data_IF_484461184351
#
_entry.id   IF_484461184351
#
_cell.length_a   1.000
_cell.length_b   1.000
_cell.length_c   1.000
_cell.angle_alpha   90.00
_cell.angle_beta   90.00
_cell.angle_gamma   90.00
#
_symmetry.space_group_name_H-M   'P 1'
#
loop_
_entity.id
_entity.type
_entity.pdbx_description
1 polymer ?
#
# COMPACT_ATOMS: atom_id res chain seq x y z
N UNK A 1 5.52 -40.64 12.94
CA UNK A 1 5.50 -40.95 14.39
C UNK A 1 6.21 -40.13 15.02
N UNK A 2 7.22 -39.49 14.70
CA UNK A 2 8.22 -38.54 14.97
C UNK A 2 8.05 -36.95 14.98
N UNK A 3 7.03 -36.43 13.89
CA UNK A 3 6.64 -35.44 13.84
C UNK A 3 4.94 -34.93 14.73
N UNK A 4 4.52 -35.87 15.02
CA UNK A 4 3.53 -35.96 15.93
C UNK A 4 4.01 -35.44 17.05
N UNK A 5 4.99 -36.12 17.87
CA UNK A 5 5.30 -35.88 19.31
C UNK A 5 6.11 -34.36 19.65
N UNK A 6 6.55 -33.74 18.18
CA UNK A 6 7.34 -32.28 18.27
C UNK A 6 6.01 -31.22 18.51
N UNK A 7 5.26 -31.28 17.93
CA UNK A 7 3.75 -30.70 17.91
C UNK A 7 3.08 -30.56 19.42
N UNK A 8 2.79 -31.70 19.82
CA UNK A 8 2.38 -32.26 21.35
C UNK A 8 3.25 -31.49 22.87
N UNK A 9 4.58 -31.86 22.03
CA UNK A 9 5.71 -30.86 23.62
C UNK A 9 5.83 -29.59 23.52
N UNK A 10 5.38 -28.99 21.73
CA UNK A 10 5.40 -27.72 21.62
C UNK A 10 4.43 -27.08 22.38
N UNK A 11 2.99 -27.58 22.02
CA UNK A 11 1.55 -27.17 22.87
C UNK A 11 1.77 -27.46 23.98
N UNK A 12 2.17 -28.10 24.94
CA UNK A 12 2.64 -28.85 26.51
C UNK A 12 3.27 -27.44 26.69
N UNK A 13 4.60 -27.55 26.39
CA UNK A 13 5.33 -26.06 26.53
C UNK A 13 4.75 -25.22 27.06
N UNK A 14 3.66 -24.30 25.77
CA UNK A 14 3.33 -23.64 25.55
C UNK A 14 2.08 -23.20 26.47
N UNK A 15 1.55 -24.33 26.81
CA UNK A 15 0.25 -24.11 28.06
C UNK A 15 0.98 -24.00 29.36
N UNK A 16 2.14 -24.98 29.63
CA UNK A 16 2.97 -24.43 30.76
C UNK A 16 3.64 -23.42 31.34
N UNK A 17 4.24 -22.48 30.19
CA UNK A 17 4.65 -21.36 30.42
C UNK A 17 3.59 -20.23 30.14
N UNK A 18 2.34 -20.35 29.50
CA UNK A 18 1.63 -19.37 30.01
C UNK A 18 0.46 -19.75 31.01
N UNK A 19 0.87 -20.75 31.87
CA UNK A 19 0.12 -20.78 33.11
C UNK A 19 1.10 -20.55 34.03
N UNK A 20 2.58 -20.84 34.04
CA UNK A 20 3.65 -20.10 35.33
C UNK A 20 3.57 -18.56 35.01
N UNK A 21 3.61 -17.75 33.93
CA UNK A 21 3.49 -16.53 33.46
C UNK A 21 2.07 -16.08 33.60
N UNK A 22 1.08 -16.82 34.20
CA UNK A 22 -0.53 -15.77 34.77
C UNK A 22 0.04 -16.09 35.89
N UNK A 23 0.77 -16.69 37.02
CA UNK A 23 1.04 -17.11 37.73
C UNK A 23 1.79 -16.21 39.21
N UNK A 24 2.83 -15.39 37.86
CA UNK A 24 4.05 -14.77 38.48
C UNK A 24 3.84 -12.84 37.85
N UNK A 25 2.69 -12.31 37.58
CA UNK A 25 2.55 -11.29 37.07
C UNK A 25 1.12 -11.11 37.35
N UNK A 26 0.26 -10.43 38.85
CA UNK A 26 -1.03 -10.47 39.18
C UNK A 26 -1.22 -8.76 39.29
N UNK A 27 -1.29 -8.16 38.05
CA UNK A 27 -1.98 -6.79 37.83
C UNK A 27 -3.01 -6.82 38.78
N UNK A 28 -3.30 -5.60 39.12
CA UNK A 28 -4.79 -4.78 39.66
C UNK A 28 -5.93 -5.14 38.79
N UNK A 29 -6.97 -5.72 38.77
CA UNK A 29 -7.95 -6.25 37.76
C UNK A 29 -8.59 -5.07 37.14
N UNK A 30 -8.64 -3.55 38.02
CA UNK A 30 -8.74 -2.25 37.32
C UNK A 30 -8.12 -1.82 36.16
N UNK A 31 -7.12 -2.33 36.16
CA UNK A 31 -6.28 -1.73 34.99
C UNK A 31 -6.25 -1.88 33.87
N UNK A 32 -6.48 -3.36 34.01
CA UNK A 32 -7.20 -3.48 32.08
C UNK A 32 -8.34 -3.77 32.20
N UNK A 33 -9.29 -3.75 33.17
CA UNK A 33 -10.67 -3.59 33.06
C UNK A 33 -11.28 -2.92 32.14
N UNK A 34 -12.19 -3.85 30.97
CA UNK A 34 -12.60 -2.44 29.94
C UNK A 34 -11.90 -2.84 28.48
N UNK A 35 -10.38 -3.71 29.09
CA UNK A 35 -9.88 -3.46 27.32
C UNK A 35 -9.82 -4.71 27.01
N UNK A 36 -9.29 -5.41 25.74
CA UNK A 36 -8.87 -6.56 25.28
C UNK A 36 -7.51 -7.11 25.20
N UNK A 37 -7.43 -7.51 26.26
CA UNK A 37 -6.40 -8.02 26.83
C UNK A 37 -5.75 -9.71 26.61
N UNK A 38 -4.32 -9.71 26.29
CA UNK A 38 -3.81 -11.05 26.41
C UNK A 38 -2.19 -10.79 26.75
N UNK A 39 -1.80 -12.14 27.56
CA UNK A 39 -0.83 -12.51 27.45
C UNK A 39 -0.06 -13.02 26.07
N UNK A 40 1.22 -11.99 25.72
CA UNK A 40 1.81 -12.37 24.48
C UNK A 40 2.65 -13.64 24.92
N UNK A 41 2.87 -14.62 25.22
CA UNK A 41 3.67 -15.61 25.25
C UNK A 41 5.24 -15.74 24.44
N UNK A 42 4.70 -15.67 23.41
CA UNK A 42 5.89 -15.78 22.42
C UNK A 42 6.71 -14.30 22.80
N UNK A 43 6.40 -13.41 23.35
CA UNK A 43 7.43 -11.82 23.77
C UNK A 43 7.93 -12.15 25.04
N UNK A 44 6.92 -12.77 26.26
CA UNK A 44 7.40 -12.69 27.42
C UNK A 44 8.58 -13.90 27.85
N UNK A 45 9.22 -13.48 28.57
CA UNK A 45 10.35 -14.46 29.50
C UNK A 45 9.97 -13.93 30.56
N UNK A 46 11.19 -15.01 31.09
CA UNK A 46 11.81 -15.18 32.53
C UNK A 46 11.68 -14.17 33.26
N UNK A 47 12.24 -13.17 32.80
CA UNK A 47 12.26 -11.45 33.27
C UNK A 47 11.48 -10.58 32.73
N UNK A 48 10.13 -10.65 32.25
CA UNK A 48 9.27 -9.70 31.50
C UNK A 48 8.37 -10.25 31.16
N UNK A 49 7.14 -10.32 31.93
CA UNK A 49 5.81 -10.02 30.96
C UNK A 49 5.25 -9.39 30.01
N UNK A 50 4.90 -9.92 28.96
CA UNK A 50 4.55 -9.31 28.26
C UNK A 50 2.50 -9.21 27.44
N UNK A 51 2.12 -7.84 28.45
CA UNK A 51 0.59 -8.21 27.88
C UNK A 51 0.65 -7.34 26.36
N UNK A 52 -0.57 -7.83 25.64
CA UNK A 52 -0.68 -7.02 24.73
C UNK A 52 -2.25 -6.36 24.55
N UNK A 53 -2.76 -5.43 24.53
CA UNK A 53 -3.91 -4.96 24.73
C UNK A 53 -4.34 -4.05 23.25
N UNK A 54 -5.87 -4.84 23.02
CA UNK A 54 -6.02 -4.28 21.18
C UNK A 54 -6.77 -3.10 21.64
N UNK A 55 -6.64 -1.60 20.58
CA UNK A 55 -7.14 -0.24 20.92
C UNK A 55 -7.71 -0.03 19.98
N UNK A 56 -8.52 1.07 19.67
CA UNK A 56 -9.22 1.60 18.78
C UNK A 56 -8.60 2.88 19.03
N UNK A 57 -8.10 3.52 19.91
CA UNK A 57 -7.32 4.74 20.26
C UNK A 57 -5.64 4.93 21.19
N UNK A 58 -5.08 4.26 20.71
CA UNK A 58 -4.02 3.50 21.10
C UNK A 58 -3.06 4.83 21.81
N UNK A 59 -3.45 6.06 21.77
CA UNK A 59 -3.01 7.15 22.31
C UNK A 59 -3.51 7.37 23.73
N UNK A 60 -5.04 7.77 23.69
CA UNK A 60 -5.82 7.54 24.72
C UNK A 60 -5.80 6.15 25.96
N UNK A 61 -5.87 5.14 24.82
CA UNK A 61 -5.60 3.99 25.88
C UNK A 61 -4.39 3.87 26.76
N UNK A 62 -3.31 4.04 25.90
CA UNK A 62 -2.26 3.88 26.82
C UNK A 62 -2.19 4.81 27.72
N UNK A 63 -2.35 6.35 27.43
CA UNK A 63 -2.17 6.67 28.86
C UNK A 63 -3.57 6.71 29.86
N UNK A 64 -4.64 5.87 29.66
CA UNK A 64 -5.49 6.18 30.61
C UNK A 64 -5.17 4.68 31.60
N UNK A 65 -4.33 3.68 30.44
CA UNK A 65 -3.67 2.40 31.47
C UNK A 65 -2.57 2.92 32.16
N UNK A 66 -1.57 3.66 32.10
CA UNK A 66 -0.88 4.90 32.42
C UNK A 66 -1.25 5.33 33.92
N UNK A 67 -2.17 6.00 33.81
CA UNK A 67 -3.15 6.26 35.06
C UNK A 67 -3.75 5.72 36.01
N UNK A 68 -4.43 4.27 35.46
CA UNK A 68 -5.10 3.36 36.02
C UNK A 68 -3.33 2.63 36.63
N UNK A 69 -2.45 2.30 36.50
CA UNK A 69 -1.08 1.53 37.07
C UNK A 69 -0.86 2.90 37.99
N UNK A 70 -1.03 4.01 37.62
CA UNK A 70 -0.22 5.11 38.61
C UNK A 70 -1.56 4.95 40.20
N UNK A 71 -2.35 5.32 40.03
CA UNK A 71 -3.66 5.19 40.82
C UNK A 71 -3.39 3.71 41.72
N UNK A 72 -3.16 2.68 40.89
CA UNK A 72 -2.63 1.36 41.52
C UNK A 72 -1.17 1.40 42.32
N UNK A 73 -0.57 1.99 42.82
CA UNK A 73 0.64 2.36 43.59
C UNK A 73 1.61 1.10 42.41
N UNK A 74 1.24 0.91 40.68
CA UNK A 74 2.41 0.53 40.59
C UNK A 74 3.28 1.58 40.01
N UNK A 75 4.43 1.07 40.04
CA UNK A 75 5.28 1.69 39.21
C UNK A 75 5.50 1.49 37.77
N UNK A 76 5.47 2.43 36.57
CA UNK A 76 5.22 2.32 35.40
C UNK A 76 5.64 3.71 34.56
N UNK A 77 5.69 3.43 33.20
CA UNK A 77 6.24 4.69 32.41
C UNK A 77 5.98 4.55 31.04
N UNK A 78 5.87 5.81 30.24
CA UNK A 78 5.63 4.92 28.78
C UNK A 78 6.67 4.97 27.96
N UNK A 79 6.90 3.82 27.57
CA UNK A 79 8.37 3.14 27.05
C UNK A 79 8.29 3.42 25.31
N UNK A 80 9.17 3.08 24.58
CA UNK A 80 9.51 3.99 23.42
C UNK A 80 8.25 3.39 22.28
N UNK A 81 7.72 4.21 21.66
CA UNK A 81 6.74 3.81 20.97
C UNK A 81 6.95 3.81 19.01
N UNK A 82 6.16 2.77 18.51
CA UNK A 82 6.50 2.55 17.15
C UNK A 82 5.48 2.54 16.67
N UNK A 83 5.56 2.63 15.19
CA UNK A 83 4.26 3.00 14.24
C UNK A 83 2.91 1.43 14.57
N UNK A 84 3.53 0.51 15.02
CA UNK A 84 2.38 -0.52 15.26
C UNK A 84 2.21 -0.21 16.53
N UNK A 85 2.92 -0.23 17.94
CA UNK A 85 2.80 -0.69 19.35
C UNK A 85 2.92 0.71 20.45
N UNK A 86 1.98 1.62 21.28
CA UNK A 86 2.37 1.90 21.89
C UNK A 86 2.69 1.88 23.59
N UNK A 87 3.83 1.53 24.25
CA UNK A 87 3.93 0.91 25.22
C UNK A 87 4.03 1.42 26.30
N UNK A 88 3.45 0.56 27.86
CA UNK A 88 3.68 0.71 28.98
C UNK A 88 4.81 -0.56 29.51
N UNK A 89 5.95 0.37 30.10
CA UNK A 89 6.84 -0.27 30.94
C UNK A 89 6.59 0.01 32.25
N UNK A 90 6.61 -0.96 33.09
CA UNK A 90 6.51 -1.27 34.60
C UNK A 90 7.37 -2.21 34.93
N UNK A 91 7.25 -1.72 36.73
CA UNK A 91 7.99 -3.16 37.97
C UNK A 91 6.25 -3.69 38.72
N UNK A 92 5.40 -4.28 38.79
CA UNK A 92 4.90 -4.89 39.84
C UNK A 92 5.58 -6.07 40.84
N UNK A 93 5.24 -5.93 42.16
CA UNK A 93 6.01 -6.82 42.94
C UNK A 93 7.44 -7.59 42.39
N UNK A 94 8.41 -6.75 41.85
CA UNK A 94 9.28 -7.15 41.44
C UNK A 94 9.68 -7.99 40.30
N UNK A 95 8.36 -7.87 39.60
CA UNK A 95 8.63 -8.24 37.90
C UNK A 95 8.22 -7.41 37.17
N UNK A 96 9.67 -7.63 36.30
CA UNK A 96 8.90 -6.36 35.34
C UNK A 96 7.89 -6.70 34.04
N UNK A 97 7.34 -5.36 33.57
CA UNK A 97 6.05 -6.15 32.69
C UNK A 97 5.95 -5.07 31.13
N UNK A 98 5.43 -5.42 30.09
CA UNK A 98 5.34 -4.50 29.55
C UNK A 98 3.87 -4.99 28.41
N UNK A 99 3.33 -3.48 28.74
CA UNK A 99 1.77 -3.21 28.14
C UNK A 99 2.02 -2.78 26.85
N UNK A 100 1.91 -3.86 25.87
CA UNK A 100 2.21 -3.50 24.10
C UNK A 100 0.56 -2.73 24.08
N UNK A 101 0.41 -1.49 23.43
CA UNK A 101 -0.86 -1.17 23.28
C UNK A 101 -1.21 -0.62 21.85
N UNK A 102 -1.56 -1.91 20.97
CA UNK A 102 -1.73 -1.87 20.11
C UNK A 102 -2.97 -1.33 19.37
N UNK A 103 -3.17 -1.50 17.65
CA UNK A 103 -4.68 -1.13 17.06
C UNK A 103 -4.97 -2.25 17.45
N UNK A 104 -6.32 -2.21 17.06
CA UNK A 104 -7.33 -3.07 17.88
C UNK A 104 -7.28 -4.31 16.76
N UNK A 105 -6.70 -4.58 15.43
CA UNK A 105 -6.12 -5.40 14.56
C UNK A 105 -4.68 -5.77 14.72
N UNK A 106 -4.57 -6.46 14.51
CA UNK A 106 -3.87 -7.87 13.43
C UNK A 106 -5.12 -7.29 11.81
N UNK A 107 -5.70 -6.93 12.30
CA UNK A 107 -6.64 -6.13 11.00
C UNK A 107 -6.31 -5.31 10.07
N UNK A 108 -7.01 -5.25 8.85
CA UNK A 108 -6.91 -4.55 7.98
C UNK A 108 -6.23 -3.21 8.12
N UNK A 109 -5.45 -2.65 7.46
CA UNK A 109 -4.77 -1.69 7.26
C UNK A 109 -5.62 -0.43 6.97
N UNK A 110 -5.92 0.85 7.41
CA UNK A 110 -6.89 1.96 7.09
C UNK A 110 -6.61 2.28 5.26
N UNK A 111 -5.16 2.00 4.87
CA UNK A 111 -5.27 2.08 3.17
C UNK A 111 -6.42 1.21 2.83
N UNK A 112 -5.85 0.24 3.20
CA UNK A 112 -6.74 -1.46 2.60
C UNK A 112 -8.10 -1.31 3.07
N UNK A 113 -8.61 -0.83 3.94
CA UNK A 113 -9.88 -0.81 4.53
C UNK A 113 -10.73 0.59 3.64
N UNK A 114 -10.24 1.69 2.98
CA UNK A 114 -10.54 2.39 2.66
C UNK A 114 -10.78 1.80 1.12
N UNK A 115 -9.66 1.06 0.37
CA UNK A 115 -9.87 0.43 -0.65
C UNK A 115 -11.15 -0.52 -0.48
N UNK A 116 -11.09 -1.13 0.32
CA UNK A 116 -12.19 -2.68 0.08
C UNK A 116 -13.42 -1.64 -0.26
N UNK A 117 -13.68 -0.68 0.75
CA UNK A 117 -14.89 -0.33 0.76
C UNK A 117 -15.41 0.34 -0.65
N UNK A 118 -14.67 1.01 -1.33
CA UNK A 118 -15.04 1.18 -2.68
C UNK A 118 -14.79 0.13 -3.51
N UNK A 119 -14.35 -1.00 -3.39
CA UNK A 119 -14.48 -2.16 -4.25
C UNK A 119 -15.69 -2.72 -3.93
N UNK A 120 -15.36 -3.59 -2.98
CA UNK A 120 -16.24 -4.55 -2.35
C UNK A 120 -17.72 -4.19 -2.19
N UNK A 121 -18.28 -3.06 -1.94
CA UNK A 121 -19.30 -2.91 -1.19
C UNK A 121 -20.38 -2.38 -2.26
N UNK A 122 -19.99 -1.57 -3.61
CA UNK A 122 -20.58 -2.06 -4.78
C UNK A 122 -20.62 -3.44 -5.50
N UNK A 123 -20.22 -4.53 -5.66
CA UNK A 123 -19.62 -5.67 -5.84
C UNK A 123 -21.50 -6.15 -5.12
N UNK A 124 -21.25 -6.00 -3.71
CA UNK A 124 -22.41 -6.87 -2.78
C UNK A 124 -23.65 -5.83 -3.14
N UNK A 125 -24.13 -4.57 -3.16
CA UNK A 125 -25.17 -3.73 -3.89
C UNK A 125 -25.51 -4.30 -4.69
N UNK A 126 -24.73 -4.78 -6.00
CA UNK A 126 -25.25 -5.17 -7.25
C UNK A 126 -25.91 -6.87 -7.20
N UNK A 127 -25.15 -7.25 -6.78
CA UNK A 127 -25.57 -9.07 -6.56
C UNK A 127 -26.77 -8.67 -6.04
N UNK A 128 -27.34 -8.12 -4.92
CA UNK A 128 -28.45 -8.25 -4.58
C UNK A 128 -29.74 -7.11 -4.92
N UNK A 129 -29.08 -6.72 -6.18
CA UNK A 129 -30.06 -5.76 -6.49
C UNK A 129 -30.25 -4.59 -6.15
N UNK A 130 -29.40 -4.01 -4.77
CA UNK A 130 -29.83 -2.95 -4.18
C UNK A 130 -29.24 -1.81 -4.50
N UNK A 131 -29.66 -0.51 -4.29
CA UNK A 131 -29.45 0.68 -5.19
C UNK A 131 -29.60 1.86 -3.87
N UNK A 132 -28.21 1.91 -3.27
CA UNK A 132 -28.31 2.94 -2.03
C UNK A 132 -28.78 4.33 -2.20
N UNK A 133 -29.61 4.48 -1.88
CA UNK A 133 -29.91 6.18 -1.24
C UNK A 133 -29.09 7.11 -0.59
N UNK A 134 -28.71 6.62 0.48
CA UNK A 134 -27.60 7.47 1.01
C UNK A 134 -26.40 6.60 2.14
N UNK A 135 -25.42 7.27 2.52
CA UNK A 135 -24.47 6.73 3.28
C UNK A 135 -25.02 5.52 4.20
N UNK A 136 -25.84 6.02 4.68
CA UNK A 136 -26.92 5.43 6.37
C UNK A 136 -27.49 4.33 5.47
N UNK A 137 -28.44 4.86 4.84
CA UNK A 137 -29.53 3.71 4.00
C UNK A 137 -28.10 2.36 3.33
N UNK A 138 -26.85 2.65 2.65
CA UNK A 138 -26.02 1.64 1.98
C UNK A 138 -25.88 1.43 3.71
N UNK A 139 -24.88 1.57 4.55
CA UNK A 139 -24.50 0.54 5.78
C UNK A 139 -25.34 0.11 6.75
N UNK A 140 -26.27 0.52 6.65
CA UNK A 140 -27.93 -0.71 7.27
C UNK A 140 -27.92 -1.80 5.85
N UNK A 141 -27.91 -1.68 5.26
CA UNK A 141 -27.79 -3.03 4.00
C UNK A 141 -26.79 -4.00 4.52
N UNK A 142 -25.42 -3.03 4.10
CA UNK A 142 -24.30 -4.30 4.67
C UNK A 142 -24.47 -4.78 5.54
N UNK A 143 -25.01 -4.34 6.83
CA UNK A 143 -24.74 -4.93 7.90
C UNK A 143 -25.96 -6.13 8.01
N UNK A 144 -27.03 -5.90 7.07
CA UNK A 144 -27.97 -6.86 6.88
C UNK A 144 -27.33 -7.72 6.44
N UNK A 145 -26.86 -7.91 5.43
CA UNK A 145 -26.21 -8.85 4.44
C UNK A 145 -25.08 -10.26 5.37
N UNK A 146 -25.44 -11.93 4.97
CA UNK A 146 -24.64 -12.63 5.03
C UNK A 146 -23.68 -12.60 4.37
N UNK A 147 -22.09 -12.32 4.22
CA UNK A 147 -21.18 -12.51 3.50
C UNK A 147 -21.23 -13.48 3.07
N UNK A 148 -21.34 -14.76 3.79
CA UNK A 148 -20.90 -16.26 3.57
C UNK A 148 -21.69 -16.51 2.66
N UNK A 149 -22.58 -15.92 1.84
CA UNK A 149 -23.66 -16.47 0.58
C UNK A 149 -23.44 -15.63 -0.48
N UNK A 150 -22.38 -14.69 -0.16
CA UNK A 150 -22.41 -13.49 -1.57
C UNK A 150 -21.30 -14.64 -2.58
N UNK A 151 -21.81 -14.25 -4.07
CA UNK A 151 -20.92 -15.10 -5.11
C UNK A 151 -19.62 -14.10 -5.39
N UNK A 152 -20.07 -12.85 -5.27
CA UNK A 152 -19.54 -11.69 -5.71
C UNK A 152 -17.89 -11.65 -4.71
N UNK A 153 -17.79 -12.31 -4.02
CA UNK A 153 -16.82 -12.56 -2.81
C UNK A 153 -16.29 -14.19 -2.86
N UNK A 154 -14.80 -13.89 -3.39
CA UNK A 154 -14.13 -15.21 -3.08
C UNK A 154 -14.37 -15.98 -1.92
N UNK A 155 -14.39 -17.48 -1.64
CA UNK A 155 -14.19 -17.65 -0.49
C UNK A 155 -13.20 -17.46 0.63
N UNK A 156 -12.28 -17.34 0.12
CA UNK A 156 -10.90 -17.05 1.28
C UNK A 156 -10.52 -15.52 1.80
N UNK A 157 -11.74 -14.63 0.66
CA UNK A 157 -12.12 -13.52 1.09
C UNK A 157 -13.12 -12.62 2.33
N UNK A 158 -13.90 -13.85 2.39
CA UNK A 158 -15.46 -13.68 3.23
C UNK A 158 -14.74 -12.73 4.50
N UNK A 159 -14.09 -13.66 5.05
CA UNK A 159 -13.75 -13.02 6.28
C UNK A 159 -12.85 -11.54 6.27
N UNK A 160 -12.12 -11.05 5.37
CA UNK A 160 -11.43 -9.54 4.79
C UNK A 160 -12.86 -9.01 4.69
N UNK A 161 -13.87 -9.48 3.87
CA UNK A 161 -15.10 -8.64 3.21
C UNK A 161 -15.80 -8.19 4.90
N UNK A 162 -16.12 -9.54 5.57
CA UNK A 162 -16.81 -9.30 6.82
C UNK A 162 -15.85 -7.86 7.54
N UNK A 163 -14.87 -8.28 8.10
CA UNK A 163 -13.83 -7.00 8.35
C UNK A 163 -14.09 -5.47 7.56
N UNK A 164 -14.28 -5.69 6.60
CA UNK A 164 -14.30 -4.42 6.01
C UNK A 164 -15.88 -4.18 6.17
N UNK A 165 -16.88 -4.58 6.09
CA UNK A 165 -18.00 -4.20 6.55
C UNK A 165 -18.16 -3.57 7.95
N UNK A 166 -17.75 -4.77 9.24
CA UNK A 166 -17.64 -3.88 10.74
C UNK A 166 -16.68 -2.99 10.71
N UNK A 167 -16.07 -2.55 10.57
CA UNK A 167 -14.62 -1.57 10.85
C UNK A 167 -14.78 -0.50 9.44
N UNK A 168 -16.17 -0.28 8.67
CA UNK A 168 -16.15 0.87 7.84
C UNK A 168 -16.17 2.52 8.13
N UNK A 169 -16.84 2.17 9.76
CA UNK A 169 -17.14 3.43 10.67
C UNK A 169 -16.42 4.01 10.77
N UNK A 170 -14.53 3.09 10.97
CA UNK A 170 -13.71 3.34 11.51
C UNK A 170 -12.83 4.15 11.30
N UNK A 171 -13.47 4.16 9.74
CA UNK A 171 -12.21 4.83 8.87
C UNK A 171 -12.21 6.11 9.17
N UNK A 172 -11.52 7.71 8.84
CA UNK A 172 -11.03 8.65 8.92
C UNK A 172 -11.83 9.44 7.39
N UNK A 173 -12.24 8.23 6.78
CA UNK A 173 -12.66 9.02 5.49
C UNK A 173 -13.80 8.43 5.39
N UNK A 174 -14.39 7.41 6.29
CA UNK A 174 -15.74 6.95 6.23
C UNK A 174 -17.05 7.39 4.67
N UNK A 175 -16.99 8.46 5.16
CA UNK A 175 -18.09 9.28 4.51
C UNK A 175 -17.45 9.44 3.15
N UNK A 176 -16.34 9.61 2.71
CA UNK A 176 -16.20 9.78 1.57
C UNK A 176 -15.93 9.01 0.32
N UNK A 177 -15.20 7.36 1.46
CA UNK A 177 -15.50 6.40 0.61
C UNK A 177 -17.14 5.71 0.60
N UNK A 178 -17.64 5.67 1.27
CA UNK A 178 -18.92 5.27 0.94
C UNK A 178 -20.31 6.37 0.11
N UNK A 179 -19.71 7.53 -0.17
CA UNK A 179 -20.20 8.10 -1.42
C UNK A 179 -19.09 7.78 -2.47
N UNK A 180 -17.96 7.03 -2.71
CA UNK A 180 -17.73 6.78 -3.88
C UNK A 180 -18.06 5.11 -3.77
N UNK A 181 -18.42 4.54 -2.96
CA UNK A 181 -19.22 3.34 -3.03
C UNK A 181 -20.36 3.15 -3.74
N UNK A 182 -21.33 4.04 -3.72
CA UNK A 182 -22.49 4.87 -3.74
C UNK A 182 -22.18 5.43 -5.78
N UNK A 183 -21.04 5.91 -5.77
CA UNK A 183 -20.52 6.76 -7.53
C UNK A 183 -20.78 4.80 -8.03
N UNK A 184 -19.71 3.98 -7.63
CA UNK A 184 -19.54 3.15 -8.88
C UNK A 184 -20.41 1.52 -8.18
N UNK A 185 -21.58 1.92 -7.26
CA UNK A 185 -22.74 1.13 -7.95
C UNK A 185 -23.58 1.53 -8.58
N UNK A 186 -23.79 3.03 -8.79
CA UNK A 186 -24.60 3.76 -10.27
C UNK A 186 -23.63 3.28 -11.46
N UNK A 187 -22.69 3.45 -11.21
CA UNK A 187 -21.90 2.92 -12.57
C UNK A 187 -22.22 1.46 -13.03
N UNK A 188 -21.90 0.81 -11.91
CA UNK A 188 -22.40 -1.06 -12.65
C UNK A 188 -23.90 -0.94 -12.88
N UNK A 189 -24.58 -0.08 -12.56
CA UNK A 189 -26.36 -0.34 -12.96
C UNK A 189 -26.24 0.27 -14.32
N UNK A 190 -25.60 2.15 -14.81
CA UNK A 190 -26.01 2.48 -15.81
C UNK A 190 -25.49 1.63 -16.91
N UNK A 191 -23.82 0.58 -16.31
CA UNK A 191 -23.14 -0.59 -17.24
C UNK A 191 -24.11 -1.42 -17.92
N UNK A 192 -25.31 -1.85 -16.70
CA UNK A 192 -25.77 -2.92 -17.06
C UNK A 192 -26.81 -2.72 -17.84
N UNK A 193 -27.93 -1.38 -17.72
CA UNK A 193 -28.73 -0.77 -18.55
C UNK A 193 -27.91 -0.99 -20.15
N UNK A 194 -27.30 -0.90 -20.50
CA UNK A 194 -26.40 -0.47 -21.62
C UNK A 194 -25.94 -1.96 -22.18
N UNK A 195 -25.48 -2.66 -21.49
CA UNK A 195 -25.10 -3.91 -21.22
C UNK A 195 -25.11 -5.11 -20.32
N UNK A 196 -26.28 -5.92 -20.21
CA UNK A 196 -26.69 -6.67 -19.35
C UNK A 196 -25.45 -7.19 -18.68
N UNK A 197 -25.62 -7.46 -17.55
CA UNK A 197 -23.99 -8.02 -16.19
C UNK A 197 -24.81 -9.13 -15.92
N UNK A 198 -24.04 -10.23 -15.94
CA UNK A 198 -24.01 -11.17 -15.41
C UNK A 198 -24.00 -11.36 -13.61
N UNK A 199 -22.62 -11.51 -13.69
CA UNK A 199 -21.99 -11.38 -12.06
C UNK A 199 -21.25 -10.48 -12.00
N UNK A 200 -21.11 -9.92 -11.11
CA UNK A 200 -19.39 -8.88 -10.57
C UNK A 200 -18.91 -9.54 -9.64
N UNK A 201 -17.76 -9.25 -9.11
CA UNK A 201 -16.51 -10.01 -8.12
C UNK A 201 -15.39 -8.78 -8.12
N UNK A 202 -14.95 -9.13 -6.87
CA UNK A 202 -14.58 -8.58 -6.04
C UNK A 202 -12.74 -8.98 -6.13
N UNK A 203 -11.86 -8.18 -6.71
CA UNK A 203 -10.65 -8.45 -6.69
C UNK A 203 -9.74 -8.77 -5.88
N UNK A 204 -9.92 -8.84 -4.76
CA UNK A 204 -9.02 -8.31 -3.52
C UNK A 204 -7.64 -8.98 -3.10
N UNK A 205 -7.65 -9.97 -3.73
CA UNK A 205 -6.29 -10.22 -3.98
C UNK A 205 -5.73 -10.99 -5.10
N UNK A 206 -4.39 -11.29 -5.60
CA UNK A 206 -4.03 -12.43 -7.20
C UNK A 206 -4.54 -12.81 -7.04
N UNK A 207 -4.74 -14.05 -5.64
CA UNK A 207 -5.65 -15.27 -5.57
C UNK A 207 -6.69 -15.50 -5.72
N UNK A 208 -7.43 -14.50 -5.56
CA UNK A 208 -8.72 -14.97 -5.35
C UNK A 208 -9.68 -14.01 -6.71
N UNK A 209 -8.67 -13.80 -7.32
CA UNK A 209 -9.54 -13.00 -9.07
C UNK A 209 -10.46 -14.41 -9.46
N UNK A 210 -11.09 -14.32 -10.47
CA UNK A 210 -12.22 -14.98 -11.03
C UNK A 210 -11.51 -15.71 -11.86
N UNK A 211 -11.96 -17.19 -11.98
CA UNK A 211 -11.11 -17.84 -13.03
C UNK A 211 -10.96 -17.51 -14.50
N UNK A 212 -10.28 -17.68 -14.92
CA UNK A 212 -9.76 -17.24 -16.40
C UNK A 212 -9.07 -15.47 -16.42
N UNK A 213 -9.06 -14.72 -15.35
CA UNK A 213 -8.33 -13.95 -14.67
C UNK A 213 -6.95 -13.71 -14.41
N UNK A 214 -6.20 -13.61 -15.14
CA UNK A 214 -4.51 -13.49 -14.72
C UNK A 214 -4.08 -12.55 -13.12
N UNK A 215 -3.83 -13.64 -12.04
CA UNK A 215 -3.45 -13.09 -10.93
C UNK A 215 -2.73 -11.64 -10.82
N UNK A 216 -2.13 -10.97 -11.93
CA UNK A 216 -1.25 -9.94 -11.97
C UNK A 216 -2.11 -8.57 -12.48
N UNK A 217 -3.22 -9.31 -12.48
CA UNK A 217 -4.91 -8.32 -13.68
C UNK A 217 -4.78 -6.96 -12.83
N UNK A 218 -4.86 -5.71 -12.81
CA UNK A 218 -4.82 -4.57 -12.42
C UNK A 218 -6.19 -4.38 -12.06
N UNK A 219 -7.22 -4.78 -12.18
CA UNK A 219 -8.74 -4.82 -12.13
C UNK A 219 -8.95 -4.86 -10.45
N UNK A 220 -9.83 -4.20 -10.39
CA UNK A 220 -10.01 -4.24 -8.27
C UNK A 220 -11.60 -5.05 -8.92
N UNK A 221 -12.22 -4.37 -9.32
CA UNK A 221 -13.68 -5.29 -9.78
C UNK A 221 -13.41 -5.91 -11.16
N UNK A 222 -14.27 -7.11 -11.25
CA UNK A 222 -13.88 -7.42 -12.39
C UNK A 222 -16.26 -7.51 -12.68
N UNK A 223 -16.21 -7.69 -14.32
CA UNK A 223 -17.70 -7.54 -14.35
C UNK A 223 -17.46 -8.93 -15.59
N UNK A 224 -19.01 -9.99 -15.52
CA UNK A 224 -19.12 -10.53 -16.50
C UNK A 224 -20.48 -10.27 -17.04
N UNK A 225 -20.30 -10.43 -18.50
CA UNK A 225 -21.45 -9.55 -19.15
C UNK A 225 -22.48 -10.89 -19.87
N UNK A 226 -23.49 -11.21 -19.46
CA UNK A 226 -24.67 -11.80 -20.05
C UNK A 226 -24.67 -12.21 -21.61
N UNK A 227 -24.36 -13.19 -22.27
CA UNK A 227 -24.76 -13.48 -23.86
C UNK A 227 -23.48 -13.67 -24.60
N UNK A 228 -22.05 -12.68 -24.05
CA UNK A 228 -20.45 -12.63 -24.55
C UNK A 228 -19.98 -13.68 -24.33
N UNK A 229 -19.09 -14.63 -25.06
CA UNK A 229 -18.20 -15.58 -25.40
C UNK A 229 -17.18 -15.04 -25.40
N UNK A 230 -17.15 -13.62 -26.25
CA UNK A 230 -15.74 -13.53 -26.66
C UNK A 230 -15.03 -13.00 -25.80
N UNK A 231 -15.48 -11.84 -24.38
CA UNK A 231 -15.13 -11.61 -23.68
C UNK A 231 -15.60 -12.41 -22.00
N UNK A 232 -14.76 -13.01 -21.63
CA UNK A 232 -15.19 -13.76 -20.28
C UNK A 232 -15.24 -12.24 -19.08
N UNK A 233 -14.41 -11.72 -19.25
CA UNK A 233 -14.48 -10.73 -17.67
C UNK A 233 -13.90 -9.72 -18.38
N UNK A 234 -14.37 -7.91 -18.04
CA UNK A 234 -13.92 -7.09 -17.91
C UNK A 234 -13.29 -6.18 -16.63
N UNK A 235 -12.09 -5.91 -16.51
CA UNK A 235 -11.43 -5.78 -15.13
C UNK A 235 -11.77 -4.01 -15.37
N UNK A 236 -12.34 -3.75 -13.69
CA UNK A 236 -12.51 -2.15 -13.75
C UNK A 236 -11.64 -1.71 -12.16
N UNK A 237 -10.60 -1.29 -12.81
CA UNK A 237 -9.70 -0.27 -11.76
C UNK A 237 -10.53 0.45 -11.33
N UNK A 238 -10.37 0.69 -10.32
CA UNK A 238 -11.33 1.92 -9.19
C UNK A 238 -10.01 2.43 -8.81
N UNK A 239 -10.41 4.22 -8.74
CA UNK A 239 -9.95 4.73 -8.36
C UNK A 239 -10.74 6.24 -7.50
N UNK A 240 -10.43 6.34 -6.48
CA UNK A 240 -10.80 7.88 -5.76
C UNK A 240 -10.20 8.49 -5.23
N UNK A 241 -10.84 9.89 -5.68
CA UNK A 241 -9.88 11.47 -5.40
C UNK A 241 -10.58 12.51 -5.80
N UNK A 242 -10.24 13.97 -5.54
CA UNK A 242 -10.75 14.64 -6.21
C UNK A 242 -10.16 14.75 -7.54
N UNK A 243 -11.05 15.70 -8.17
CA UNK A 243 -11.21 16.00 -9.53
C UNK A 243 -9.90 16.30 -9.98
N UNK A 244 -9.20 16.86 -9.34
CA UNK A 244 -7.48 17.43 -10.23
C UNK A 244 -6.42 16.16 -10.07
N UNK A 245 -6.93 15.39 -9.15
CA UNK A 245 -5.94 13.94 -8.52
C UNK A 245 -5.86 12.60 -9.83
N UNK A 246 -5.02 12.96 -10.93
CA UNK A 246 -4.88 11.71 -11.66
C UNK A 246 -3.11 10.66 -10.53
N UNK A 247 -4.61 9.28 -10.09
CA UNK A 247 -3.27 8.51 -9.53
C UNK A 247 -2.65 7.72 -10.45
N UNK A 248 -1.32 7.36 -10.33
CA UNK A 248 -0.71 6.81 -10.94
C UNK A 248 -1.17 5.29 -11.36
N UNK A 249 -1.39 4.90 -12.53
CA UNK A 249 -1.02 3.49 -13.08
C UNK A 249 -0.42 2.35 -13.37
N UNK A 250 0.95 3.24 -13.21
CA UNK A 250 1.94 2.06 -12.64
C UNK A 250 3.00 2.90 -11.06
N UNK A 251 3.05 1.53 -10.87
CA UNK A 251 3.63 1.65 -9.29
C UNK A 251 4.73 0.70 -9.41
N UNK A 252 6.14 0.98 -10.04
CA UNK A 252 6.89 -0.13 -9.86
C UNK A 252 8.46 0.14 -9.13
N UNK A 253 9.61 -0.63 -9.25
CA UNK A 253 10.54 0.17 -8.39
C UNK A 253 12.01 -0.04 -9.62
N UNK A 254 12.74 0.76 -9.22
CA UNK A 254 13.95 0.96 -10.20
C UNK A 254 14.51 -0.51 -10.78
N UNK A 255 14.47 -1.07 -9.44
CA UNK A 255 14.93 -2.83 -10.52
C UNK A 255 14.27 -3.54 -11.67
N UNK A 256 13.08 -3.46 -11.25
CA UNK A 256 11.87 -3.81 -12.41
C UNK A 256 12.14 -3.28 -14.05
N UNK A 257 12.15 -2.05 -14.00
CA UNK A 257 12.46 -1.16 -14.60
C UNK A 257 14.09 -1.39 -15.44
N UNK A 258 14.73 -1.51 -14.95
CA UNK A 258 16.28 -1.36 -16.07
C UNK A 258 16.06 -3.18 -15.99
N UNK A 259 15.23 -4.08 -15.28
CA UNK A 259 15.39 -5.42 -15.73
C UNK A 259 14.87 -5.49 -16.98
N UNK A 260 13.53 -4.92 -17.40
CA UNK A 260 12.88 -4.76 -18.54
C UNK A 260 13.63 -4.74 -19.48
N UNK A 261 14.57 -3.72 -19.34
CA UNK A 261 15.84 -3.17 -20.70
C UNK A 261 16.68 -4.34 -20.75
N UNK A 262 16.92 -5.30 -19.93
CA UNK A 262 18.44 -5.82 -19.57
C UNK A 262 19.48 -4.92 -19.45
N UNK A 263 19.11 -4.10 -18.75
CA UNK A 263 20.30 -3.26 -18.06
C UNK A 263 20.83 -2.74 -17.10
N UNK A 264 20.58 -4.42 -16.24
CA UNK A 264 21.15 -4.39 -14.77
C UNK A 264 22.40 -3.85 -14.49
N UNK A 265 23.44 -3.74 -15.26
CA UNK A 265 24.87 -3.55 -15.25
C UNK A 265 24.80 -2.22 -15.83
N UNK A 266 24.02 -1.71 -15.61
CA UNK A 266 23.92 0.06 -15.92
C UNK A 266 23.23 0.48 -14.61
N UNK A 267 22.29 -0.01 -13.81
CA UNK A 267 21.79 0.03 -12.62
C UNK A 267 23.06 -0.15 -11.46
N UNK A 268 23.95 -0.91 -11.81
CA UNK A 268 24.88 -1.06 -10.95
C UNK A 268 25.77 -0.01 -11.08
N UNK A 269 26.15 0.18 -12.22
CA UNK A 269 27.09 1.23 -12.30
C UNK A 269 26.22 2.97 -11.43
N UNK A 270 25.04 2.83 -11.66
CA UNK A 270 24.44 3.72 -11.18
C UNK A 270 24.18 3.76 -10.17
N UNK A 271 24.04 2.84 -8.93
CA UNK A 271 23.90 2.32 -7.58
C UNK A 271 24.93 3.19 -7.54
N UNK A 272 26.14 2.59 -7.63
CA UNK A 272 27.86 2.75 -7.40
C UNK A 272 27.95 4.19 -7.51
N UNK A 273 27.62 4.70 -8.39
CA UNK A 273 27.55 6.22 -8.64
C UNK A 273 26.97 7.18 -7.77
N UNK A 274 25.83 6.62 -7.18
CA UNK A 274 24.79 7.44 -6.24
C UNK A 274 25.64 7.47 -5.37
N UNK A 275 25.91 6.20 -4.73
CA UNK A 275 26.63 6.26 -3.52
C UNK A 275 27.91 6.65 -3.41
N UNK A 276 28.82 6.77 -4.15
CA UNK A 276 30.32 7.76 -3.83
C UNK A 276 29.88 8.93 -4.03
N UNK A 277 28.99 9.54 -5.25
CA UNK A 277 28.87 10.62 -4.98
C UNK A 277 28.08 11.04 -3.66
N UNK A 278 27.49 11.15 -3.12
CA UNK A 278 26.02 11.74 -2.06
C UNK A 278 26.79 10.72 -0.81
N UNK A 279 27.01 9.31 -0.31
CA UNK A 279 27.01 9.11 0.58
C UNK A 279 28.48 8.47 0.98
N UNK A 280 28.76 8.03 0.58
CA UNK A 280 30.27 7.79 1.16
C UNK A 280 31.05 8.57 1.91
N UNK A 281 30.75 9.84 1.67
CA UNK A 281 31.67 10.73 3.04
C UNK A 281 31.18 10.70 4.21
N UNK A 282 29.63 10.39 4.34
CA UNK A 282 29.23 10.33 5.39
C UNK A 282 29.44 9.55 6.52
N UNK A 283 30.01 10.16 7.59
CA UNK A 283 30.78 9.24 8.18
C UNK A 283 29.33 8.48 9.11
N UNK A 284 29.88 7.11 9.16
CA UNK A 284 29.05 6.22 9.89
C UNK A 284 28.07 5.08 9.14
N UNK A 285 27.86 6.17 7.81
CA UNK A 285 27.20 5.19 6.92
C UNK A 285 27.58 3.99 6.30
N UNK A 286 26.37 2.99 6.30
CA UNK A 286 26.92 1.55 5.99
C UNK A 286 27.73 1.14 4.61
N UNK A 287 28.32 0.00 4.57
CA UNK A 287 28.85 -0.12 2.78
C UNK A 287 27.64 -0.08 1.62
N UNK A 288 27.89 -0.46 0.63
CA UNK A 288 26.85 -0.09 -0.39
C UNK A 288 25.98 -1.67 -0.33
N UNK A 289 26.35 -2.59 -0.53
CA UNK A 289 25.63 -3.61 -0.21
C UNK A 289 24.66 -3.93 1.49
N UNK A 290 25.22 -2.98 2.22
CA UNK A 290 24.09 -2.71 3.42
C UNK A 290 23.42 -1.90 3.45
N UNK A 291 23.67 -0.73 2.90
CA UNK A 291 22.78 0.44 2.30
C UNK A 291 21.76 0.35 1.47
N UNK A 292 21.97 0.02 0.06
CA UNK A 292 20.89 -0.45 -0.81
C UNK A 292 20.43 -2.37 -0.94
N UNK A 293 20.81 -3.03 0.24
CA UNK A 293 20.65 -4.68 0.23
C UNK A 293 20.68 -5.09 -1.29
N UNK A 294 21.64 -4.82 -2.07
CA UNK A 294 21.76 -5.75 -2.91
C UNK A 294 21.14 -6.60 -3.84
N UNK A 295 21.17 -7.66 -4.37
CA UNK A 295 20.02 -8.23 -5.41
C UNK A 295 18.70 -8.64 -4.78
N UNK A 296 18.35 -8.26 -3.23
CA UNK A 296 17.24 -8.59 -2.57
C UNK A 296 16.31 -6.98 -2.63
N UNK A 297 17.25 -5.58 -3.03
CA UNK A 297 16.64 -4.54 -3.06
C UNK A 297 15.76 -4.23 -1.33
N UNK A 298 16.83 -5.13 -0.20
CA UNK A 298 16.39 -4.72 1.19
C UNK A 298 17.22 -4.62 1.74
N UNK A 299 17.23 -2.91 2.48
CA UNK A 299 17.66 -2.27 2.92
C UNK A 299 17.80 -2.89 4.19
N UNK A 300 19.43 -3.32 4.79
CA UNK A 300 19.82 -4.13 5.83
C UNK A 300 19.73 -3.39 7.27
N UNK A 301 20.65 -1.86 6.84
CA UNK A 301 21.11 -1.38 7.74
C UNK A 301 20.79 0.14 8.04
N UNK A 302 19.07 -0.12 7.79
CA UNK A 302 18.57 1.42 7.87
C UNK A 302 18.36 1.72 8.46
N UNK A 303 18.52 1.69 10.13
CA UNK A 303 18.54 2.64 11.05
C UNK A 303 19.91 3.22 11.40
N UNK A 304 20.87 2.51 11.03
CA UNK A 304 22.24 2.79 10.89
C UNK A 304 22.63 4.30 9.95
N UNK A 305 21.50 4.16 8.27
CA UNK A 305 21.51 5.02 7.62
C UNK A 305 21.46 5.99 8.00
N UNK A 306 20.04 5.92 8.75
CA UNK A 306 19.34 7.14 9.20
C UNK A 306 19.95 8.02 10.20
N UNK A 307 20.30 7.03 11.16
CA UNK A 307 21.39 8.15 12.24
C UNK A 307 22.73 8.49 11.69
N UNK A 308 23.37 7.91 10.79
CA UNK A 308 24.68 8.52 9.91
C UNK A 308 24.39 9.90 9.17
N UNK A 309 23.11 9.94 8.75
CA UNK A 309 22.47 10.94 8.07
C UNK A 309 22.03 12.16 9.16
N UNK A 310 21.18 11.87 10.23
CA UNK A 310 20.61 12.68 11.19
C UNK A 310 22.18 13.65 11.40
N UNK A 311 23.05 12.65 12.03
CA UNK A 311 24.46 13.03 12.37
C UNK A 311 24.98 14.43 11.89
N UNK A 312 25.25 13.94 10.41
CA UNK A 312 25.72 14.70 9.21
C UNK A 312 24.82 15.81 8.98
N UNK A 313 23.82 15.88 8.37
CA UNK A 313 23.17 16.71 8.43
C UNK A 313 23.18 18.10 9.90
N UNK A 314 23.04 17.43 11.14
CA UNK A 314 23.26 18.07 12.12
C UNK A 314 24.29 19.00 12.31
N UNK A 315 25.51 18.37 11.67
CA UNK A 315 26.78 18.72 12.12
C UNK A 315 26.80 20.26 11.08
N UNK A 316 26.56 19.87 9.68
CA UNK A 316 26.68 20.63 8.85
C UNK A 316 25.43 21.71 8.44
N UNK A 317 24.48 21.91 9.75
CA UNK A 317 23.77 22.66 9.21
C UNK A 317 22.55 22.54 8.32
N UNK A 318 22.09 20.94 7.88
CA UNK A 318 21.67 21.04 6.36
C UNK A 318 20.26 20.33 6.24
N UNK A 319 19.67 20.74 5.57
CA UNK A 319 18.22 19.53 5.57
C UNK A 319 18.08 18.25 4.93
N UNK A 320 17.51 17.09 5.17
CA UNK A 320 17.35 16.17 5.00
C UNK A 320 17.11 16.12 3.63
N UNK A 321 17.19 17.16 2.58
CA UNK A 321 16.73 16.81 1.44
C UNK A 321 17.65 16.51 0.36
N UNK A 322 18.80 16.88 0.76
CA UNK A 322 20.04 17.58 0.25
C UNK A 322 20.49 16.37 -0.66
N UNK A 323 20.68 15.26 0.53
CA UNK A 323 21.25 13.93 -0.05
C UNK A 323 20.27 13.15 -0.98
N UNK A 324 19.01 13.38 -0.68
CA UNK A 324 17.80 12.52 -1.49
C UNK A 324 17.80 13.26 -2.62
N UNK A 325 17.88 14.29 -3.08
CA UNK A 325 17.75 15.39 -3.83
C UNK A 325 19.12 15.10 -4.94
N UNK A 326 20.15 14.98 -4.38
CA UNK A 326 21.25 14.86 -5.13
C UNK A 326 21.36 13.05 -6.15
N UNK A 327 20.86 12.41 -4.47
CA UNK A 327 20.40 10.74 -5.14
C UNK A 327 19.60 10.66 -5.88
N UNK A 328 18.35 11.20 -6.17
CA UNK A 328 17.24 11.64 -7.07
C UNK A 328 17.63 12.37 -8.27
N UNK A 329 18.65 13.09 -8.24
CA UNK A 329 18.98 13.83 -10.03
C UNK A 329 19.71 12.38 -10.55
N UNK A 330 20.72 11.58 -9.66
CA UNK A 330 21.50 10.80 -10.53
C UNK A 330 20.71 9.49 -10.97
N UNK A 331 19.68 9.35 -10.27
CA UNK A 331 19.08 8.16 -10.98
C UNK A 331 17.71 8.60 -11.88
N UNK A 332 17.42 10.02 -11.84
CA UNK A 332 16.36 10.28 -12.87
C UNK A 332 16.93 10.55 -14.31
N UNK A 333 18.47 10.89 -14.03
CA UNK A 333 19.46 11.43 -15.24
C UNK A 333 19.29 10.16 -15.86
N UNK A 334 19.73 8.40 -15.10
CA UNK A 334 20.10 7.34 -15.31
C UNK A 334 18.41 6.75 -16.28
N UNK A 335 17.40 7.12 -15.40
CA UNK A 335 16.22 6.26 -16.12
C UNK A 335 16.04 7.46 -17.80
N UNK A 336 16.35 8.79 -17.58
CA UNK A 336 16.18 9.32 -18.96
C UNK A 336 17.06 8.77 -20.00
N UNK A 337 18.55 8.33 -19.78
CA UNK A 337 19.39 7.99 -20.37
C UNK A 337 18.36 6.57 -21.11
N UNK A 338 18.52 5.85 -20.04
CA UNK A 338 18.02 4.72 -20.11
C UNK A 338 16.95 4.01 -21.24
N UNK A 339 16.02 4.78 -21.07
CA UNK A 339 14.73 4.96 -21.96
C UNK A 339 15.18 5.87 -23.47
N UNK A 340 15.88 6.54 -23.43
CA UNK A 340 16.63 7.71 -24.60
C UNK A 340 17.47 6.61 -25.47
N UNK A 341 18.35 5.96 -24.68
CA UNK A 341 19.46 4.66 -25.07
C UNK A 341 18.78 3.53 -26.06
N UNK A 342 16.88 3.06 -25.73
CA UNK A 342 16.50 1.90 -25.65
C UNK A 342 14.98 2.10 -26.28
N UNK A 343 15.03 3.10 -27.60
CA UNK A 343 13.50 3.57 -27.99
C UNK A 343 12.75 2.87 -28.12
N UNK A 344 12.88 1.84 -29.22
CA UNK A 344 12.07 0.35 -29.32
C UNK A 344 11.37 -0.31 -28.42
N UNK A 345 12.33 -0.72 -27.16
CA UNK A 345 12.24 -1.10 -25.65
C UNK A 345 11.30 -0.36 -24.72
N UNK A 346 11.47 1.59 -25.26
CA UNK A 346 10.68 1.81 -24.18
C UNK A 346 9.36 2.06 -24.92
N UNK A 347 8.57 1.86 -26.23
CA UNK A 347 7.15 1.58 -26.77
C UNK A 347 6.64 0.22 -26.18
N UNK A 348 7.76 -1.15 -25.99
CA UNK A 348 7.07 -2.13 -25.96
C UNK A 348 7.09 -1.84 -23.77
N UNK A 349 7.96 -1.37 -23.37
CA UNK A 349 7.69 -0.96 -21.82
C UNK A 349 5.89 -0.49 -21.33
N UNK A 350 6.01 0.67 -22.23
CA UNK A 350 4.67 1.12 -22.16
C UNK A 350 3.53 0.33 -22.39
N UNK A 351 3.56 -0.61 -23.50
CA UNK A 351 2.35 -1.49 -23.85
C UNK A 351 2.58 -2.38 -22.80
N UNK A 352 3.18 -3.09 -22.01
CA UNK A 352 3.44 -4.57 -21.13
C UNK A 352 3.26 -4.01 -19.77
N UNK A 353 4.12 -3.00 -19.60
CA UNK A 353 4.11 -2.39 -18.10
C UNK A 353 2.77 -1.19 -17.84
N UNK A 354 2.96 -0.23 -18.59
CA UNK A 354 1.67 0.66 -18.04
C UNK A 354 0.67 0.67 -18.85
N UNK A 355 0.41 -0.17 -19.82
CA UNK A 355 -0.80 -0.61 -20.49
C UNK A 355 -1.50 -1.38 -19.93
N UNK A 356 -0.68 -2.40 -19.77
CA UNK A 356 -0.86 -4.25 -19.22
C UNK A 356 -1.69 -4.25 -19.99
N UNK A 357 -2.03 -4.43 -21.29
CA UNK A 357 -2.73 -4.96 -22.36
C UNK A 357 -2.91 -6.28 -22.35
N UNK A 358 -3.89 -6.89 -21.98
CA UNK A 358 -4.43 -8.18 -21.97
C UNK A 358 -5.57 -8.30 -22.27
N UNK A 359 -5.88 -8.56 -24.28
CA UNK A 359 -7.10 -8.63 -24.87
C UNK A 359 -7.91 -9.80 -24.25
N UNK A 360 -7.73 -10.71 -23.77
CA UNK A 360 -8.77 -11.46 -23.02
C UNK A 360 -9.53 -10.95 -21.50
N UNK A 361 -9.06 -10.26 -21.28
CA UNK A 361 -9.70 -9.69 -19.84
C UNK A 361 -9.82 -8.34 -20.00
N UNK A 362 -9.67 -7.54 -20.55
CA UNK A 362 -9.92 -5.72 -20.82
C UNK A 362 -9.74 -5.32 -19.88
N UNK A 363 -9.27 -4.36 -19.35
CA UNK A 363 -9.26 -3.14 -18.66
C UNK A 363 -9.86 -1.67 -18.93
N UNK A 364 -10.40 -1.33 -17.95
CA UNK A 364 -10.81 -0.08 -17.70
C UNK A 364 -10.92 0.57 -16.59
N UNK A 365 -10.79 1.76 -16.36
CA UNK A 365 -10.49 2.57 -15.23
C UNK A 365 -11.56 3.57 -15.12
N UNK A 366 -12.01 3.17 -13.77
CA UNK A 366 -13.31 4.12 -13.22
C UNK A 366 -12.95 4.73 -12.12
N UNK A 367 -13.31 6.07 -11.97
CA UNK A 367 -12.72 7.25 -10.83
C UNK A 367 -13.71 7.81 -10.16
N UNK A 368 -14.17 7.30 -9.47
CA UNK A 368 -15.28 8.17 -8.39
C UNK A 368 -14.52 9.64 -7.46
N UNK A 369 -15.76 10.44 -7.54
CA UNK A 369 -15.03 11.82 -7.13
C UNK A 369 -16.64 12.33 -6.32
N UNK A 370 -16.82 11.74 -5.28
CA UNK A 370 -18.27 11.80 -4.11
C UNK A 370 -18.91 10.74 -4.67
N UNK A 371 -20.19 11.40 -5.06
CA UNK A 371 -21.36 10.72 -5.74
C UNK A 371 -21.76 10.24 -6.82
N UNK A 372 -20.32 10.63 -7.53
CA UNK A 372 -20.52 10.44 -8.87
C UNK A 372 -18.91 9.44 -9.41
N UNK A 373 -19.07 9.42 -11.07
CA UNK A 373 -18.39 8.43 -11.52
C UNK A 373 -17.77 9.16 -13.02
N UNK A 374 -16.59 8.85 -13.31
CA UNK A 374 -15.87 9.84 -14.28
C UNK A 374 -15.20 8.12 -15.44
N UNK A 375 -15.11 7.53 -16.28
CA UNK A 375 -14.56 6.97 -17.25
C UNK A 375 -12.83 7.22 -17.32
N UNK A 376 -12.12 7.18 -17.35
CA UNK A 376 -10.33 7.74 -17.54
C UNK A 376 -9.75 7.32 -18.52
N UNK A 377 -10.20 7.46 -19.96
CA UNK A 377 -10.08 7.09 -21.02
C UNK A 377 -8.63 7.53 -21.53
N UNK A 378 -7.33 8.27 -20.57
CA UNK A 378 -6.37 8.42 -21.15
C UNK A 378 -5.29 6.78 -21.76
N UNK A 379 -5.83 6.03 -21.09
CA UNK A 379 -5.09 4.26 -21.43
C UNK A 379 -5.32 4.28 -22.80
N UNK A 380 -7.05 4.26 -23.18
CA UNK A 380 -7.58 3.82 -24.78
C UNK A 380 -7.03 4.59 -25.39
N UNK A 381 -6.70 5.64 -25.02
CA UNK A 381 -6.10 6.98 -26.55
C UNK A 381 -4.38 6.38 -26.03
N UNK A 382 -4.01 6.21 -25.08
CA UNK A 382 -2.52 5.68 -25.44
C UNK A 382 -2.57 4.57 -26.18
N UNK A 383 -3.21 3.67 -25.92
CA UNK A 383 -3.15 2.73 -26.45
C UNK A 383 -3.62 2.53 -28.30
N UNK A 384 -4.45 3.52 -28.87
CA UNK A 384 -4.85 3.16 -29.65
C UNK A 384 -3.57 4.56 -30.70
N UNK A 385 -3.01 5.15 -29.94
CA UNK A 385 -1.79 6.40 -30.61
C UNK A 385 -0.44 5.54 -30.81
N UNK A 386 -0.20 4.37 -29.84
CA UNK A 386 1.00 3.68 -29.79
C UNK A 386 1.56 3.56 -30.90
N UNK A 387 0.54 2.49 -31.83
CA UNK A 387 1.24 2.13 -33.21
C UNK A 387 1.65 3.15 -33.81
N UNK A 388 1.35 4.45 -34.09
CA UNK A 388 1.66 5.67 -34.80
C UNK A 388 3.41 6.22 -34.29
N UNK A 389 3.47 5.70 -33.33
CA UNK A 389 4.53 6.51 -32.99
C UNK A 389 5.70 6.27 -33.75
N UNK A 390 6.55 7.30 -34.16
CA UNK A 390 7.54 6.70 -35.00
C UNK A 390 9.03 8.02 -34.10
N UNK A 391 8.60 8.41 -33.26
CA UNK A 391 9.67 9.04 -32.07
C UNK A 391 9.18 9.31 -30.70
N UNK A 392 10.28 8.68 -29.65
CA UNK A 392 10.43 9.07 -28.66
C UNK A 392 11.60 9.63 -27.84
N UNK A 393 11.08 10.35 -26.91
CA UNK A 393 12.06 11.22 -26.01
C UNK A 393 11.80 11.35 -24.97
N UNK A 394 12.69 10.83 -23.60
CA UNK A 394 12.73 11.01 -22.58
C UNK A 394 13.15 12.36 -22.03
N UNK A 395 12.39 13.59 -21.09
CA UNK A 395 13.33 14.90 -20.72
C UNK A 395 13.35 14.68 -19.04
N UNK A 396 13.74 15.71 -18.71
CA UNK A 396 13.54 16.09 -17.20
C UNK A 396 12.66 17.21 -16.99
N UNK A 397 11.69 16.90 -16.33
CA UNK A 397 10.34 18.16 -15.85
C UNK A 397 11.71 19.31 -15.29
N UNK A 398 11.60 20.73 -15.63
CA UNK A 398 12.19 21.71 -15.07
C UNK A 398 11.20 22.05 -13.88
N UNK A 399 9.92 21.41 -13.61
CA UNK A 399 8.95 22.09 -12.18
C UNK A 399 9.73 21.24 -10.99
N UNK A 400 10.24 20.01 -11.70
CA UNK A 400 10.20 18.93 -10.45
C UNK A 400 11.28 18.12 -10.39
N UNK A 401 12.07 18.06 -9.69
CA UNK A 401 13.66 16.98 -9.21
C UNK A 401 12.98 15.59 -10.18
N UNK A 402 11.83 15.45 -9.73
CA UNK A 402 11.23 13.91 -9.31
C UNK A 402 10.39 13.56 -10.54
N UNK A 403 10.16 14.45 -11.16
CA UNK A 403 9.00 14.16 -12.67
C UNK A 403 9.89 14.82 -13.82
N UNK A 404 9.92 13.74 -14.73
CA UNK A 404 10.74 13.54 -15.96
C UNK A 404 9.27 13.11 -16.90
N UNK A 405 9.24 13.87 -18.36
CA UNK A 405 8.75 13.53 -19.59
C UNK A 405 8.81 12.69 -20.18
N UNK A 406 8.09 11.69 -20.62
CA UNK A 406 8.13 10.49 -22.12
C UNK A 406 7.22 11.34 -23.06
N UNK A 407 8.06 11.98 -24.15
CA UNK A 407 7.40 12.52 -25.20
C UNK A 407 7.24 11.29 -26.40
N UNK A 408 6.43 11.36 -26.42
CA UNK A 408 5.75 10.06 -27.72
C UNK A 408 5.41 10.91 -29.27
N UNK A 409 5.88 11.17 -30.32
CA UNK A 409 5.80 11.98 -31.70
C UNK A 409 5.10 10.63 -32.86
N UNK A 410 4.23 10.81 -33.22
CA UNK A 410 3.67 10.91 -34.66
C UNK A 410 3.75 11.89 -35.95
N UNK A 411 3.38 11.24 -36.77
CA UNK A 411 3.36 12.41 -38.08
C UNK A 411 2.60 13.55 -37.83
N UNK A 412 1.56 12.95 -37.19
CA UNK A 412 0.36 14.00 -36.95
C UNK A 412 0.23 14.79 -35.41
N UNK A 413 0.60 14.22 -34.44
CA UNK A 413 0.52 14.77 -33.15
C UNK A 413 1.80 14.06 -31.89
N UNK A 414 1.92 15.14 -30.96
CA UNK A 414 2.56 14.85 -29.78
C UNK A 414 2.02 14.57 -28.73
N UNK A 415 2.24 13.37 -27.92
CA UNK A 415 2.04 12.86 -26.73
C UNK A 415 2.82 12.74 -25.81
N UNK A 416 2.70 13.37 -24.22
CA UNK A 416 3.43 13.59 -23.15
C UNK A 416 2.92 13.17 -22.45
N UNK A 417 3.85 11.84 -21.87
CA UNK A 417 3.36 10.99 -20.30
C UNK A 417 4.02 11.55 -19.33
N UNK A 418 3.77 12.31 -18.48
CA UNK A 418 4.05 12.45 -16.82
C UNK A 418 4.71 11.36 -15.90
N UNK A 419 5.83 11.18 -15.75
CA UNK A 419 6.36 9.96 -15.31
C UNK A 419 7.01 10.38 -13.86
N UNK A 420 7.26 9.73 -12.62
CA UNK A 420 7.77 10.20 -11.38
C UNK A 420 8.77 8.99 -11.47
N UNK A 421 10.33 9.54 -10.60
CA UNK A 421 11.00 8.68 -9.56
C UNK A 421 10.92 9.25 -8.30
N UNK A 422 10.93 8.55 -7.42
CA UNK A 422 10.64 9.23 -5.98
C UNK A 422 10.64 8.04 -4.67
N UNK A 423 10.74 8.45 -3.70
CA UNK A 423 10.75 7.58 -2.05
C UNK A 423 8.92 7.14 -2.60
N UNK A 424 8.85 6.16 -1.77
CA UNK A 424 7.35 5.28 -1.71
C UNK A 424 7.33 5.64 -0.19
N UNK A 425 8.38 6.03 0.68
CA UNK A 425 8.00 5.55 1.92
C UNK A 425 7.19 6.60 2.46
N UNK A 426 5.92 6.20 3.00
CA UNK A 426 5.34 6.71 4.15
C UNK A 426 5.94 7.62 5.54
N UNK A 427 5.30 9.00 5.69
CA UNK A 427 5.11 9.66 7.13
C UNK A 427 5.41 10.89 6.07
N UNK A 428 5.68 12.05 7.16
CA UNK A 428 5.98 13.49 6.52
C UNK A 428 7.40 13.75 5.25
N UNK A 429 7.73 14.79 4.94
CA UNK A 429 8.20 15.15 3.67
C UNK A 429 9.70 14.30 4.06
N UNK A 430 10.46 15.21 5.30
CA UNK A 430 11.90 14.84 5.55
C UNK A 430 12.04 13.24 6.18
N UNK A 431 11.15 12.56 6.84
CA UNK A 431 11.08 10.94 6.93
C UNK A 431 11.02 10.33 5.91
N UNK A 432 10.16 10.45 4.69
CA UNK A 432 10.09 9.45 3.49
C UNK A 432 11.53 10.37 2.60
N UNK A 433 12.36 10.93 3.13
CA UNK A 433 13.49 11.28 2.22
C UNK A 433 14.36 10.68 2.97
N UNK A 434 14.77 10.67 4.36
CA UNK A 434 15.72 10.17 4.95
C UNK A 434 15.81 8.53 5.00
N UNK A 435 17.38 8.42 4.59
CA UNK A 435 17.71 7.03 4.82
C UNK A 435 17.12 6.32 3.27
N UNK A 436 16.57 7.36 2.08
CA UNK A 436 16.11 6.63 1.05
C UNK A 436 17.57 6.46 0.13
N UNK A 437 17.32 4.96 -0.51
CA UNK A 437 18.24 4.61 -1.45
C UNK A 437 18.17 4.36 -2.20
N UNK A 438 19.09 3.83 -3.82
CA UNK A 438 18.97 4.08 -5.29
C UNK A 438 17.74 3.28 -5.47
N UNK A 439 17.83 2.01 -5.08
CA UNK A 439 17.08 0.94 -6.13
C UNK A 439 16.27 0.81 -5.00
N UNK A 440 15.66 1.55 -3.87
CA UNK A 440 14.45 1.32 -2.91
C UNK A 440 13.48 2.43 -3.58
N UNK A 441 13.70 3.33 -4.79
CA UNK A 441 12.98 4.32 -5.51
C UNK A 441 11.91 3.51 -6.36
N UNK A 442 10.41 4.21 -6.44
CA UNK A 442 8.97 4.08 -7.11
C UNK A 442 9.67 4.58 -7.90
N UNK A 443 9.01 4.09 -9.59
CA UNK A 443 8.74 4.82 -10.82
C UNK A 443 7.37 4.86 -10.98
N UNK A 444 6.95 5.94 -11.33
CA UNK A 444 5.53 5.87 -11.21
C UNK A 444 5.15 6.64 -12.79
N UNK A 445 3.97 6.37 -13.21
CA UNK A 445 2.97 6.91 -14.15
C UNK A 445 2.11 7.64 -14.19
N UNK A 446 1.76 8.79 -14.27
CA UNK A 446 1.08 9.94 -13.55
C UNK A 446 0.10 10.20 -14.59
N UNK A 447 0.44 10.21 -15.84
CA UNK A 447 -1.15 10.24 -16.84
C UNK A 447 -0.74 10.92 -18.16
N UNK A 448 -1.24 11.19 -18.79
CA UNK A 448 -0.80 11.67 -19.93
C UNK A 448 -1.28 13.28 -19.95
N UNK A 449 -0.03 14.26 -20.62
CA UNK A 449 -0.37 15.45 -20.71
C UNK A 449 -0.69 15.78 -22.06
N UNK A 450 -1.57 15.69 -22.61
CA UNK A 450 -1.83 15.87 -24.08
C UNK A 450 -2.42 17.03 -24.04
N UNK A 451 -3.08 17.89 -22.93
CA UNK A 451 -3.54 19.21 -22.59
C UNK A 451 -2.52 20.40 -22.00
N UNK A 452 -1.71 20.19 -21.52
CA UNK A 452 -0.68 20.48 -21.03
C UNK A 452 -0.17 21.99 -21.83
N UNK A 453 -0.65 22.53 -22.50
CA UNK A 453 -0.48 23.75 -23.10
C UNK A 453 -0.13 24.45 -21.75
N UNK A 454 1.12 24.71 -21.83
CA UNK A 454 2.13 25.77 -21.11
C UNK A 454 1.44 26.14 -19.88
N UNK A 455 2.37 25.44 -18.61
CA UNK A 455 2.40 25.97 -17.31
C UNK A 455 3.71 26.19 -16.64
#
# INVERSE_FOLDING_TARGET
MLRFKKFYVKSLNEDLISKSLNEQLDLPDEVLSGFTSEINTKKSTSRRTVITVKSGDRDNDRDEILRRLTQAGVQAAIGSSSSSVDPVDGIHDGENFRIEVKPLSGGMQETTLNSSITELFPCIAFENNYRPKSVEDFMQFLMSIDVNQMNCIHSKDKEAAKETINKAELSSKYQDKMNNAIAITQYLYDTSSNKPIDSVYWGYRSSSKPRGVPGNHPGDVFIKFSGRSDMQFLGVSLKAGGKKTKEPQLNTYVRPVWNFFKASRDLEILRQTAYTQVYSKIEGMPAIDNFDGGRTGRHKDKKQSEKALVAYNKKNNRGYESDYDAMLEIMRTGIINLFNKNRNQSLDYIKSEILRDAPEVPTIVIKAVGNSYEEVTDRDELGVFLPQVQFIKASSSPKSKQNWILELKSASETVKMLMTIRSNKSGNAGQKKLGQYPTGLAVKYNGITRWLKYY
#
